data_IF_032826494358
#
_entry.id   IF_032826494358
#
_cell.length_a   1.000
_cell.length_b   1.000
_cell.length_c   1.000
_cell.angle_alpha   90.00
_cell.angle_beta   90.00
_cell.angle_gamma   90.00
#
_symmetry.space_group_name_H-M   'P 1'
#
loop_
_entity.id
_entity.type
_entity.pdbx_description
1 polymer ?
#
# COMPACT_ATOMS: atom_id res chain seq x y z
N UNK A 1 -0.64 -9.21 18.08
CA UNK A 1 -0.49 -7.90 17.39
C UNK A 1 -0.08 -6.86 18.50
N UNK A 2 -0.87 -6.99 19.95
CA UNK A 2 -0.82 -5.85 20.68
C UNK A 2 0.96 -5.79 21.71
N UNK A 3 1.22 -6.84 21.28
CA UNK A 3 2.90 -6.80 22.12
C UNK A 3 3.83 -6.11 21.36
N UNK A 4 3.75 -6.20 19.99
CA UNK A 4 4.51 -5.76 18.67
C UNK A 4 3.83 -3.82 18.98
N UNK A 5 2.47 -3.44 18.73
CA UNK A 5 2.58 -2.44 18.96
C UNK A 5 3.22 -1.80 20.09
N UNK A 6 2.85 -2.21 21.49
CA UNK A 6 3.62 -1.55 22.49
C UNK A 6 5.22 -1.56 22.77
N UNK A 7 5.66 -2.65 22.00
CA UNK A 7 6.86 -2.28 21.70
C UNK A 7 7.50 -1.32 20.65
N UNK A 8 6.47 -1.24 19.60
CA UNK A 8 6.73 -0.48 18.54
C UNK A 8 7.20 1.12 18.67
N UNK A 9 6.01 1.37 20.12
CA UNK A 9 5.59 2.68 20.03
C UNK A 9 6.69 2.87 21.18
N UNK A 10 6.75 2.01 21.93
CA UNK A 10 8.29 2.26 23.44
C UNK A 10 9.47 2.35 23.00
N UNK A 11 9.63 2.24 21.35
CA UNK A 11 11.06 2.61 20.61
C UNK A 11 11.09 3.47 19.35
N UNK A 12 9.90 3.70 18.64
CA UNK A 12 10.41 4.56 17.91
C UNK A 12 9.47 5.95 17.68
N UNK A 13 9.93 6.64 17.06
CA UNK A 13 9.09 8.27 17.41
C UNK A 13 8.06 8.19 16.15
N UNK A 14 6.77 8.47 17.15
CA UNK A 14 5.57 8.61 16.39
C UNK A 14 5.51 9.93 15.13
N UNK A 15 4.84 9.60 14.10
CA UNK A 15 4.31 10.76 12.99
C UNK A 15 2.97 11.27 13.55
N UNK A 16 2.74 12.68 13.26
CA UNK A 16 1.68 13.08 13.19
C UNK A 16 0.79 13.29 12.08
N UNK A 17 -0.28 12.85 11.82
CA UNK A 17 -1.08 12.89 10.72
C UNK A 17 -2.44 13.96 11.43
N UNK A 18 -2.86 14.78 10.31
CA UNK A 18 -4.06 15.51 10.43
C UNK A 18 -4.96 14.74 9.32
N UNK A 19 -6.08 14.54 10.02
CA UNK A 19 -7.28 14.06 9.48
C UNK A 19 -8.43 15.33 9.85
N UNK A 20 -8.87 15.93 9.23
CA UNK A 20 -9.79 17.12 9.50
C UNK A 20 -9.34 17.74 9.94
N UNK A 21 -9.76 18.34 10.93
CA UNK A 21 -9.48 19.54 12.09
C UNK A 21 -8.18 18.56 13.35
N UNK A 22 -8.55 17.35 13.59
CA UNK A 22 -7.62 16.36 14.53
C UNK A 22 -6.75 15.84 14.31
N UNK A 23 -5.54 15.97 15.14
CA UNK A 23 -4.34 15.04 14.86
C UNK A 23 -4.18 14.24 15.51
N UNK A 24 -4.13 13.56 15.12
CA UNK A 24 -3.56 11.91 15.30
C UNK A 24 -2.14 11.83 15.29
N UNK A 25 -1.51 10.94 16.26
CA UNK A 25 0.44 10.27 16.22
C UNK A 25 -0.05 8.95 16.34
N UNK A 26 0.74 8.36 15.45
CA UNK A 26 1.13 6.72 15.25
C UNK A 26 2.58 6.97 14.78
N UNK A 27 2.65 5.61 14.61
CA UNK A 27 4.26 5.27 13.88
C UNK A 27 3.74 3.81 13.34
N UNK A 28 2.30 3.45 13.29
CA UNK A 28 1.72 2.42 12.40
C UNK A 28 0.52 2.23 12.38
N UNK A 29 0.11 1.82 11.45
CA UNK A 29 -1.71 1.07 10.96
C UNK A 29 -1.76 -0.02 11.39
N UNK A 30 -2.24 -0.58 11.53
CA UNK A 30 -2.69 -2.14 11.90
C UNK A 30 -4.56 -2.30 11.63
N UNK A 31 -4.67 -2.84 10.39
CA UNK A 31 -6.23 -3.27 10.05
C UNK A 31 -6.25 -4.83 9.58
N UNK A 32 -6.52 -5.57 10.39
CA UNK A 32 -6.65 -7.14 10.07
C UNK A 32 -5.43 -7.53 10.07
N UNK A 33 -5.29 -7.90 8.73
CA UNK A 33 -3.44 -8.68 8.29
C UNK A 33 -3.00 -7.62 7.87
N UNK A 34 -3.46 -6.11 7.22
CA UNK A 34 -2.35 -5.28 6.72
C UNK A 34 -1.61 -4.43 8.00
N UNK A 35 -0.33 -4.23 7.98
CA UNK A 35 0.56 -3.43 8.71
C UNK A 35 1.07 -2.63 8.16
N UNK A 36 1.09 -1.38 8.50
CA UNK A 36 1.94 -0.19 7.37
C UNK A 36 2.46 0.54 8.72
N UNK A 37 3.55 0.73 8.56
CA UNK A 37 4.85 1.45 9.35
C UNK A 37 4.91 2.81 8.80
N UNK A 38 5.34 3.51 9.78
CA UNK A 38 5.09 5.20 9.24
C UNK A 38 6.49 5.98 10.09
N UNK A 39 7.25 6.19 9.64
CA UNK A 39 8.62 6.70 10.24
C UNK A 39 8.78 8.06 9.52
N UNK A 40 10.01 9.28 10.43
CA UNK A 40 10.24 10.15 9.39
C UNK A 40 11.59 10.01 8.87
N UNK A 41 12.61 8.97 9.32
CA UNK A 41 13.76 8.60 8.85
C UNK A 41 13.70 7.34 8.31
N UNK A 42 14.69 7.09 7.32
CA UNK A 42 14.53 5.79 6.82
C UNK A 42 15.37 4.55 7.41
N UNK A 43 16.22 5.16 7.97
CA UNK A 43 17.09 4.35 9.14
C UNK A 43 16.38 3.72 10.07
N UNK A 44 15.59 4.71 10.96
CA UNK A 44 14.32 3.95 11.89
C UNK A 44 13.62 3.25 11.36
N UNK A 45 12.68 3.36 9.87
CA UNK A 45 11.98 2.54 9.36
C UNK A 45 12.86 1.14 9.09
N UNK A 46 14.10 0.78 8.36
CA UNK A 46 14.64 0.14 8.44
C UNK A 46 14.94 -1.28 9.70
N UNK A 47 14.92 -0.03 10.80
CA UNK A 47 15.09 -0.63 12.36
C UNK A 47 13.78 -1.64 12.68
N UNK A 48 12.97 -0.76 12.51
CA UNK A 48 11.06 -1.18 12.26
C UNK A 48 10.76 -2.89 12.01
N UNK A 49 11.35 -2.68 11.34
CA UNK A 49 11.06 -4.05 9.72
C UNK A 49 11.52 -4.84 9.85
N UNK A 50 12.93 -4.64 10.48
CA UNK A 50 13.67 -5.80 11.12
C UNK A 50 13.05 -6.09 12.22
N UNK A 51 12.44 -5.41 13.33
CA UNK A 51 12.18 -5.92 14.58
C UNK A 51 10.94 -6.60 14.26
N UNK A 52 9.66 -6.02 13.17
CA UNK A 52 8.36 -6.50 12.62
C UNK A 52 8.96 -8.07 12.44
N UNK A 53 9.63 -8.18 11.58
CA UNK A 53 9.81 -9.54 11.15
C UNK A 53 10.21 -10.60 12.05
N UNK A 54 11.03 -9.42 12.76
CA UNK A 54 11.32 -10.66 13.97
C UNK A 54 10.13 -11.45 15.05
N UNK A 55 9.47 -10.57 14.90
CA UNK A 55 8.48 -10.58 16.23
C UNK A 55 7.68 -11.20 14.95
N UNK A 56 7.16 -11.31 13.73
CA UNK A 56 6.85 -12.32 13.11
C UNK A 56 7.54 -14.01 12.97
N UNK A 57 8.34 -14.07 12.50
CA UNK A 57 8.78 -15.14 12.72
C UNK A 57 8.57 -15.58 13.84
N UNK A 58 8.74 -15.22 15.02
CA UNK A 58 8.73 -15.65 16.78
C UNK A 58 7.08 -16.00 16.70
N UNK A 59 6.11 -15.34 16.07
CA UNK A 59 4.90 -15.67 16.54
C UNK A 59 4.04 -16.80 15.48
N UNK A 60 5.30 -17.23 14.38
CA UNK A 60 4.71 -18.17 13.62
C UNK A 60 4.10 -17.19 12.03
N UNK A 61 3.84 -15.91 11.85
CA UNK A 61 3.49 -15.20 10.95
C UNK A 61 4.66 -15.04 9.73
N UNK A 62 4.46 -15.19 8.38
CA UNK A 62 4.58 -14.97 7.27
C UNK A 62 4.33 -13.49 6.80
N UNK A 63 5.34 -12.50 6.24
CA UNK A 63 5.27 -12.03 5.57
C UNK A 63 5.23 -12.42 3.85
N UNK A 64 3.67 -11.47 3.19
CA UNK A 64 4.02 -11.76 1.38
C UNK A 64 4.27 -10.66 1.17
N UNK A 65 5.54 -10.61 0.46
CA UNK A 65 6.38 -9.70 0.23
C UNK A 65 6.23 -9.11 -1.35
N UNK A 66 5.14 -10.53 -1.62
CA UNK A 66 4.66 -9.64 -3.82
C UNK A 66 3.49 -8.40 -3.00
N UNK A 67 3.12 -9.12 -2.00
CA UNK A 67 2.14 -7.83 -1.77
C UNK A 67 2.31 -6.82 -1.01
N UNK A 68 3.33 -6.98 -0.28
CA UNK A 68 3.91 -6.21 0.61
C UNK A 68 4.81 -4.38 -0.36
N UNK A 69 4.75 -3.58 0.53
CA UNK A 69 4.77 -2.37 -0.60
C UNK A 69 5.80 -0.85 0.94
N UNK A 70 6.98 -0.52 -0.03
CA UNK A 70 7.77 0.44 0.57
C UNK A 70 7.93 1.37 -0.38
N UNK A 71 8.47 2.69 0.16
CA UNK A 71 8.63 3.84 -0.14
C UNK A 71 10.13 3.96 0.08
N UNK A 72 10.69 3.40 1.15
CA UNK A 72 12.17 3.86 1.31
C UNK A 72 13.00 2.52 0.79
N UNK A 73 13.93 2.78 -0.53
CA UNK A 73 14.39 1.81 -1.39
C UNK A 73 15.71 1.09 -0.20
N UNK A 74 16.10 1.33 1.24
CA UNK A 74 16.26 0.55 1.75
C UNK A 74 15.76 -0.49 2.47
N UNK A 75 14.45 -0.71 2.24
CA UNK A 75 13.67 -1.96 2.40
C UNK A 75 13.11 -2.48 0.94
N UNK A 76 13.69 -2.54 0.02
CA UNK A 76 13.37 -3.13 -1.14
C UNK A 76 13.06 -4.22 -1.37
N UNK A 77 13.99 -5.58 -0.34
CA UNK A 77 14.08 -6.91 -0.05
C UNK A 77 13.27 -6.96 0.37
N UNK A 78 12.08 -6.48 1.44
CA UNK A 78 11.36 -6.74 2.25
C UNK A 78 10.02 -6.81 1.78
N UNK A 79 9.69 -6.04 0.67
CA UNK A 79 8.65 -5.45 0.29
C UNK A 79 9.10 -4.81 -1.30
N UNK A 80 7.97 -4.40 -2.28
CA UNK A 80 7.96 -4.31 -3.50
C UNK A 80 7.98 -2.56 -3.15
N UNK A 81 9.33 -1.90 -4.00
CA UNK A 81 9.19 -0.41 -3.67
C UNK A 81 8.30 0.29 -4.88
N UNK A 82 7.39 0.65 -4.02
CA UNK A 82 6.53 1.26 -4.89
C UNK A 82 6.35 2.74 -5.24
N UNK A 83 6.57 3.47 -6.59
CA UNK A 83 7.00 4.55 -6.88
C UNK A 83 5.79 5.40 -6.46
N UNK A 84 4.74 4.96 -5.51
CA UNK A 84 3.44 5.40 -5.14
C UNK A 84 4.18 6.37 -3.97
N UNK A 85 4.94 7.70 -4.08
CA UNK A 85 5.00 8.36 -3.38
C UNK A 85 3.88 8.78 -2.23
N UNK A 86 2.88 7.97 -0.98
CA UNK A 86 2.42 8.97 -0.24
C UNK A 86 3.63 10.08 0.47
N UNK A 87 3.55 10.99 -0.10
CA UNK A 87 4.39 11.90 0.48
C UNK A 87 3.95 12.19 1.82
N UNK A 88 4.83 12.69 2.70
CA UNK A 88 4.59 12.60 4.15
C UNK A 88 3.35 13.63 4.38
N UNK A 89 2.85 14.55 3.34
CA UNK A 89 1.34 15.05 3.43
C UNK A 89 0.20 14.22 2.68
N UNK A 90 0.45 13.34 2.55
CA UNK A 90 -0.90 12.45 1.97
C UNK A 90 -0.81 12.57 0.58
N UNK A 91 -0.66 13.27 -0.19
CA UNK A 91 -0.83 13.82 -1.33
C UNK A 91 -0.38 12.73 -2.76
N UNK A 92 -1.10 12.39 -2.97
CA UNK A 92 -1.01 11.49 -4.64
C UNK A 92 -0.19 12.05 -5.56
N UNK A 93 0.61 11.08 -5.74
CA UNK A 93 2.06 11.45 -6.86
C UNK A 93 0.79 11.60 -8.12
N UNK A 94 1.50 12.84 -8.76
CA UNK A 94 0.86 13.51 -10.51
C UNK A 94 0.82 12.21 -11.39
N UNK A 95 1.28 11.03 -11.00
CA UNK A 95 1.24 9.73 -12.07
C UNK A 95 0.36 8.93 -11.74
N UNK A 96 0.18 8.69 -10.49
CA UNK A 96 -1.14 7.73 -10.04
C UNK A 96 -1.79 7.61 -10.83
N UNK A 97 -2.63 8.24 -11.05
CA UNK A 97 -3.74 8.43 -12.23
C UNK A 97 -3.14 7.33 -13.40
N UNK A 98 -2.52 7.81 -14.17
CA UNK A 98 -1.77 7.06 -15.23
C UNK A 98 -1.19 5.46 -15.21
N UNK A 99 -0.83 4.80 -13.72
CA UNK A 99 -0.48 3.90 -13.41
C UNK A 99 -2.17 2.71 -13.18
N UNK A 100 -2.33 3.28 -12.66
CA UNK A 100 -4.15 2.74 -12.85
C UNK A 100 -4.49 2.22 -13.90
N UNK A 101 -4.36 3.30 -14.76
CA UNK A 101 -5.18 3.03 -16.26
C UNK A 101 -3.68 2.55 -17.13
N UNK A 102 -2.41 2.22 -16.70
CA UNK A 102 -1.63 1.27 -16.90
C UNK A 102 -1.73 0.29 -17.00
N UNK A 103 -2.54 -0.70 -15.56
CA UNK A 103 -2.29 -1.57 -15.06
C UNK A 103 -3.54 -2.10 -15.79
N UNK A 104 -4.82 -1.44 -16.00
CA UNK A 104 -6.25 -1.80 -16.44
C UNK A 104 -5.81 -2.38 -18.19
N UNK A 105 -5.19 -1.36 -18.68
CA UNK A 105 -4.63 -1.35 -20.31
C UNK A 105 -3.92 -3.10 -20.16
N UNK A 106 -2.65 -3.31 -19.46
CA UNK A 106 -1.81 -4.01 -19.24
C UNK A 106 -2.77 -5.53 -19.24
N UNK A 107 -3.75 -5.35 -18.30
CA UNK A 107 -4.57 -6.37 -18.45
C UNK A 107 -5.73 -6.66 -19.25
N UNK A 108 -6.33 -5.78 -19.77
CA UNK A 108 -7.12 -5.87 -21.15
C UNK A 108 -6.26 -6.44 -22.08
N UNK A 109 -4.99 -6.25 -22.50
CA UNK A 109 -4.37 -6.48 -23.52
C UNK A 109 -3.68 -8.10 -23.24
N UNK A 110 -3.93 -8.48 -21.96
CA UNK A 110 -3.50 -9.86 -21.46
C UNK A 110 -4.77 -10.50 -21.68
N UNK A 111 -6.32 -10.38 -21.05
CA UNK A 111 -7.27 -10.90 -21.60
C UNK A 111 -7.63 -10.97 -23.06
N UNK A 112 -7.14 -9.94 -23.73
CA UNK A 112 -7.39 -9.81 -25.50
C UNK A 112 -6.67 -11.40 -25.89
N UNK A 113 -5.44 -11.97 -25.24
CA UNK A 113 -4.53 -13.11 -26.15
C UNK A 113 -5.28 -14.39 -25.58
N UNK A 114 -6.58 -14.64 -24.56
CA UNK A 114 -7.08 -15.58 -23.89
C UNK A 114 -8.39 -15.90 -25.25
N UNK A 115 -8.33 -17.23 -24.93
CA UNK A 115 -9.34 -17.71 -25.99
C UNK A 115 -11.01 -17.86 -25.83
N UNK A 116 -11.22 -16.23 -24.75
CA UNK A 116 -12.53 -16.14 -24.49
C UNK A 116 -13.63 -15.71 -25.01
N UNK A 117 -14.38 -16.66 -25.23
CA UNK A 117 -15.56 -15.20 -26.34
C UNK A 117 -15.92 -13.98 -25.80
N UNK A 118 -16.54 -13.25 -26.78
CA UNK A 118 -16.86 -12.04 -26.55
C UNK A 118 -17.65 -11.63 -25.41
N UNK A 119 -18.57 -12.41 -24.84
CA UNK A 119 -19.44 -12.38 -23.85
C UNK A 119 -18.49 -11.95 -22.36
N UNK A 120 -17.87 -13.52 -22.07
CA UNK A 120 -16.76 -13.95 -21.13
C UNK A 120 -15.46 -12.79 -20.96
N UNK A 121 -15.02 -12.36 -22.44
CA UNK A 121 -14.20 -11.39 -22.71
C UNK A 121 -14.56 -9.78 -21.92
N UNK A 122 -15.63 -9.40 -22.10
CA UNK A 122 -16.30 -7.58 -21.69
C UNK A 122 -16.63 -7.86 -20.32
N UNK A 123 -17.15 -9.11 -19.97
CA UNK A 123 -17.18 -9.71 -18.63
C UNK A 123 -16.24 -9.56 -17.77
N UNK A 124 -14.59 -10.56 -18.24
CA UNK A 124 -13.83 -10.44 -17.24
C UNK A 124 -12.97 -8.85 -17.21
N UNK A 125 -12.93 -8.00 -18.53
CA UNK A 125 -12.52 -6.91 -18.39
C UNK A 125 -13.19 -5.53 -17.34
N UNK A 126 -14.70 -5.91 -17.31
CA UNK A 126 -15.32 -5.15 -16.60
C UNK A 126 -15.57 -5.50 -15.39
N UNK A 127 -15.65 -6.54 -14.94
CA UNK A 127 -14.83 -6.76 -13.15
C UNK A 127 -14.13 -6.53 -13.03
N UNK A 128 -12.55 -6.80 -13.84
CA UNK A 128 -11.75 -6.61 -13.38
C UNK A 128 -11.48 -4.60 -13.49
N UNK A 129 -11.44 -3.69 -14.21
CA UNK A 129 -11.75 -2.48 -14.30
C UNK A 129 -12.48 -2.00 -12.80
N UNK A 130 -13.48 -1.84 -12.41
CA UNK A 130 -14.30 -2.04 -12.03
C UNK A 130 -13.86 -2.10 -10.40
N UNK A 131 -13.95 -3.19 -10.50
CA UNK A 131 -12.82 -3.21 -9.15
C UNK A 131 -11.66 -2.18 -8.77
N UNK A 132 -10.94 -1.82 -9.62
CA UNK A 132 -9.74 -0.96 -9.91
C UNK A 132 -10.51 0.34 -9.30
N UNK A 133 -11.22 0.75 -10.14
CA UNK A 133 -11.71 2.04 -10.30
C UNK A 133 -12.43 2.21 -8.43
N UNK A 134 -13.56 1.57 -8.42
CA UNK A 134 -14.11 1.56 -6.95
C UNK A 134 -13.13 1.39 -5.97
N UNK A 135 -11.66 0.97 -5.80
CA UNK A 135 -11.34 1.09 -4.92
C UNK A 135 -10.17 2.62 -5.03
N UNK A 136 -10.11 2.99 -5.84
CA UNK A 136 -9.29 3.93 -6.08
C UNK A 136 -9.85 5.52 -6.23
N UNK A 137 -11.69 5.38 -6.25
CA UNK A 137 -12.46 6.51 -6.16
C UNK A 137 -12.23 7.54 -5.38
N UNK A 138 -12.26 6.83 -4.18
CA UNK A 138 -12.25 7.36 -3.25
C UNK A 138 -10.76 8.47 -2.62
N UNK A 139 -9.58 7.91 -3.35
CA UNK A 139 -8.61 8.03 -3.02
C UNK A 139 -7.93 9.40 -4.55
N UNK A 140 -7.91 9.50 -5.21
CA UNK A 140 -8.10 9.88 -6.62
C UNK A 140 -9.23 11.06 -6.31
N UNK A 141 -8.66 12.91 -6.16
CA UNK A 141 -8.92 13.82 -6.22
C UNK A 141 -9.46 13.84 -7.87
N UNK A 142 -10.33 13.25 -8.22
CA UNK A 142 -11.15 13.77 -9.58
C UNK A 142 -11.76 15.22 -9.34
N UNK A 143 -11.61 16.23 -9.95
CA UNK A 143 -12.40 17.41 -9.72
C UNK A 143 -13.34 17.19 -11.42
N UNK A 144 -14.48 17.16 -10.79
CA UNK A 144 -15.25 17.55 -12.31
C UNK A 144 -15.05 18.62 -13.24
N UNK A 145 -14.87 18.63 -14.33
CA UNK A 145 -14.57 19.98 -15.49
C UNK A 145 -15.73 20.29 -15.34
#
# INVERSE_FOLDING_TARGET
>A
MYLLSRRLNGTYSKVKVKIDDIYYTCNHLLFIDDLKLVLRTYDDLKSMVEETKSFFRTVGLEINVEKSTTNSPLCENDAKLLGLTETIEGKNDEGFFDRIVQSIESRAEALCNTNLNAKNLIRAMNEFAISQINYYVGIIDTEPD
#
